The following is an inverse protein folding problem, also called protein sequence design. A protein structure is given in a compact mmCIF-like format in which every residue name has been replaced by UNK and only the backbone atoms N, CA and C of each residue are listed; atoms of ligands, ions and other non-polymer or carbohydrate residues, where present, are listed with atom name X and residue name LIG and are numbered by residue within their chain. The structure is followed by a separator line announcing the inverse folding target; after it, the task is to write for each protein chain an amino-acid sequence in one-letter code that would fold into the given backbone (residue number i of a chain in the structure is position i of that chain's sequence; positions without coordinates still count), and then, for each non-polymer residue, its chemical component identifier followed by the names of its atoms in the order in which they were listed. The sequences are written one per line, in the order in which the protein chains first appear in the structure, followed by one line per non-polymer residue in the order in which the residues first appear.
data_IF_354652329117
#
_entry.id   IF_354652329117
#
_cell.length_a   1.000
_cell.length_b   1.000
_cell.length_c   1.000
_cell.angle_alpha   90.00
_cell.angle_beta   90.00
_cell.angle_gamma   90.00
#
_symmetry.space_group_name_H-M   'P 1'
#
loop_
_entity.id
_entity.type
_entity.pdbx_description
1 polymer ?
#
# COMPACT_ATOMS: atom_id res chain seq x y z
N UNK A 1 7.85 12.43 -8.73
CA UNK A 1 7.28 11.13 -8.56
C UNK A 1 7.26 10.72 -7.03
N UNK A 2 6.95 10.19 -6.33
CA UNK A 2 7.26 9.94 -5.01
C UNK A 2 8.65 9.82 -4.37
N UNK A 3 9.32 9.02 -5.99
CA UNK A 3 10.56 8.88 -5.73
C UNK A 3 11.58 10.02 -5.09
N UNK A 4 11.02 11.20 -5.70
CA UNK A 4 11.99 12.31 -5.72
C UNK A 4 11.97 13.12 -4.24
N UNK A 5 10.59 13.01 -3.78
CA UNK A 5 10.96 13.15 -1.97
C UNK A 5 11.30 12.23 -1.04
N UNK A 6 12.15 11.31 -1.45
CA UNK A 6 13.20 10.79 -0.62
C UNK A 6 14.13 11.67 -0.98
N UNK A 7 15.02 11.97 0.10
CA UNK A 7 16.20 12.57 0.14
C UNK A 7 17.24 12.33 0.98
N UNK A 8 18.02 11.88 1.18
CA UNK A 8 19.05 11.33 2.08
C UNK A 8 18.73 11.90 3.87
N UNK A 9 18.96 13.55 3.61
CA UNK A 9 18.20 14.92 4.73
C UNK A 9 17.59 14.23 5.74
N UNK A 10 15.92 13.86 4.45
CA UNK A 10 14.93 13.87 5.73
C UNK A 10 14.59 12.15 5.63
N UNK A 11 15.29 11.45 5.21
CA UNK A 11 15.34 10.06 5.52
C UNK A 11 16.05 10.25 7.36
N UNK A 12 17.39 11.01 7.13
CA UNK A 12 18.11 11.18 8.22
C UNK A 12 17.60 11.46 9.53
N UNK A 13 17.18 12.69 9.19
CA UNK A 13 16.11 13.36 10.26
C UNK A 13 15.05 12.72 11.16
N UNK A 14 14.45 11.50 10.19
CA UNK A 14 12.98 11.17 10.73
C UNK A 14 14.04 10.09 11.55
N UNK A 15 14.89 9.14 11.22
CA UNK A 15 15.21 8.38 11.76
C UNK A 15 16.41 8.49 13.04
N UNK A 16 16.45 9.95 12.82
CA UNK A 16 17.47 10.68 14.37
C UNK A 16 16.33 10.88 14.94
N UNK A 17 15.05 11.45 14.76
CA UNK A 17 13.79 11.33 15.43
C UNK A 17 13.23 10.39 16.41
N UNK A 18 13.10 9.33 15.27
CA UNK A 18 12.54 8.04 16.02
C UNK A 18 13.61 7.48 16.60
N UNK A 19 14.98 7.35 16.84
CA UNK A 19 15.50 6.67 17.78
C UNK A 19 15.88 7.80 19.53
N UNK A 20 15.79 9.16 18.99
CA UNK A 20 15.80 9.83 20.00
C UNK A 20 14.19 9.86 21.05
N UNK A 21 13.45 9.58 20.07
CA UNK A 21 12.03 9.83 20.56
C UNK A 21 11.82 8.24 21.38
N UNK A 22 12.28 7.07 20.60
CA UNK A 22 12.22 5.49 21.59
C UNK A 22 13.33 5.99 22.54
N UNK A 23 14.39 6.01 22.60
CA UNK A 23 15.49 6.53 24.09
C UNK A 23 14.55 7.50 24.82
N UNK A 24 14.65 8.37 24.69
CA UNK A 24 13.66 9.29 25.90
C UNK A 24 12.18 8.47 26.84
N UNK A 25 11.43 7.64 25.88
CA UNK A 25 10.49 7.33 26.26
C UNK A 25 10.32 5.81 27.27
N UNK A 26 11.40 5.28 26.26
CA UNK A 26 11.59 3.46 26.53
C UNK A 26 10.10 2.67 26.60
N UNK A 27 9.66 2.64 25.48
CA UNK A 27 8.47 2.16 25.14
C UNK A 27 8.85 0.53 25.11
N UNK A 28 7.87 0.48 26.20
CA UNK A 28 8.05 -1.35 25.79
C UNK A 28 7.38 -2.01 24.40
N UNK A 29 7.99 -2.75 23.55
CA UNK A 29 7.59 -3.95 22.80
C UNK A 29 6.38 -3.71 22.40
N UNK A 30 5.60 -3.91 23.16
CA UNK A 30 4.24 -4.40 23.07
C UNK A 30 3.37 -2.87 22.76
N UNK A 31 3.80 -2.19 23.18
CA UNK A 31 3.14 -0.86 22.47
C UNK A 31 3.78 -0.30 21.46
N UNK A 32 4.63 -0.69 20.73
CA UNK A 32 5.60 -0.26 19.48
C UNK A 32 4.37 -0.61 18.91
N UNK A 33 4.18 -0.30 17.46
CA UNK A 33 3.45 -0.62 16.22
C UNK A 33 4.14 0.11 15.24
N UNK A 34 4.46 -0.57 14.26
CA UNK A 34 4.57 -0.11 12.98
C UNK A 34 3.30 -0.28 11.98
N UNK A 35 2.40 0.67 11.22
CA UNK A 35 1.39 0.92 10.51
C UNK A 35 1.45 0.98 8.99
N UNK A 36 0.90 0.05 8.10
CA UNK A 36 0.92 0.53 6.53
C UNK A 36 -0.53 0.44 6.08
N UNK A 37 -0.51 1.16 4.81
CA UNK A 37 -1.78 0.66 4.19
C UNK A 37 -1.33 0.49 2.25
N UNK A 38 -2.34 -1.25 1.90
CA UNK A 38 -2.11 -1.47 0.88
C UNK A 38 -3.47 -0.94 0.22
N UNK A 39 -3.64 -0.89 -1.04
CA UNK A 39 -4.72 -0.49 -1.70
C UNK A 39 -4.94 -1.41 -2.82
N UNK A 40 -6.00 -2.19 -2.68
CA UNK A 40 -6.41 -3.32 -4.05
C UNK A 40 -7.06 -2.57 -4.99
N UNK A 41 -7.05 -2.85 -6.22
CA UNK A 41 -7.75 -2.34 -7.13
C UNK A 41 -8.23 -3.58 -7.63
N UNK A 42 -9.92 -4.07 -7.65
CA UNK A 42 -10.31 -5.45 -8.05
C UNK A 42 -10.52 -5.69 -9.57
N UNK A 43 -9.98 -3.86 -10.43
CA UNK A 43 -10.65 -3.71 -11.67
C UNK A 43 -9.07 -2.88 -12.56
N UNK A 44 -8.43 -3.54 -13.59
CA UNK A 44 -7.72 -2.81 -14.30
C UNK A 44 -6.47 -2.98 -14.42
N UNK A 45 -5.74 -3.94 -14.16
CA UNK A 45 -4.95 -4.28 -14.49
C UNK A 45 -4.48 -5.90 -15.62
N UNK A 46 -5.57 -6.33 -15.58
CA UNK A 46 -5.75 -7.62 -16.12
C UNK A 46 -6.11 -7.15 -18.20
N UNK A 47 -4.81 -7.78 -18.60
CA UNK A 47 -4.88 -8.00 -20.18
C UNK A 47 -5.61 -9.59 -19.96
N UNK A 48 -6.48 -9.54 -21.20
CA UNK A 48 -6.93 -10.69 -21.51
C UNK A 48 -6.75 -10.83 -22.86
N UNK A 49 -6.35 -12.07 -23.46
CA UNK A 49 -6.82 -12.42 -25.05
C UNK A 49 -7.82 -12.71 -25.55
N UNK A 50 -8.63 -11.42 -26.56
CA UNK A 50 -9.81 -11.63 -27.02
C UNK A 50 -9.60 -12.09 -28.68
N UNK A 51 -10.76 -13.20 -29.33
CA UNK A 51 -11.21 -13.33 -30.19
C UNK A 51 -11.55 -12.03 -30.61
N UNK A 52 -10.76 -10.98 -31.76
CA UNK A 52 -11.43 -10.26 -32.84
C UNK A 52 -11.34 -10.38 -34.35
N UNK A 53 -12.10 -9.74 -35.19
CA UNK A 53 -11.46 -9.30 -36.74
C UNK A 53 -10.62 -9.38 -37.54
N UNK A 54 -9.95 -10.15 -38.53
CA UNK A 54 -8.99 -10.48 -39.02
C UNK A 54 -8.45 -8.46 -39.55
N UNK A 55 -9.31 -8.19 -39.57
CA UNK A 55 -9.04 -6.45 -40.18
C UNK A 55 -8.84 -5.88 -38.75
N UNK A 56 -8.76 -5.93 -37.72
CA UNK A 56 -8.79 -5.15 -36.24
C UNK A 56 -7.36 -5.74 -35.97
N UNK A 57 -6.06 -4.92 -35.73
CA UNK A 57 -5.06 -5.33 -35.03
C UNK A 57 -4.93 -4.15 -33.91
N UNK A 58 -4.54 -4.73 -32.93
CA UNK A 58 -4.34 -3.73 -31.90
C UNK A 58 -5.17 -4.31 -30.06
N UNK A 59 -5.23 -3.53 -29.58
CA UNK A 59 -5.85 -3.77 -28.29
C UNK A 59 -7.31 -3.69 -28.28
N UNK A 60 -8.22 -4.01 -28.06
CA UNK A 60 -9.85 -4.09 -27.71
C UNK A 60 -10.04 -3.29 -26.59
N UNK A 61 -10.58 -2.51 -26.71
CA UNK A 61 -11.01 -2.02 -25.14
C UNK A 61 -12.62 -2.31 -25.35
N UNK A 62 -12.34 -2.72 -23.74
CA UNK A 62 -13.93 -3.13 -23.73
C UNK A 62 -13.92 -1.79 -22.26
N UNK A 63 -15.41 -1.59 -22.87
CA UNK A 63 -16.44 -0.67 -21.98
C UNK A 63 -17.08 -1.66 -21.15
N UNK A 64 -16.75 -1.11 -19.61
CA UNK A 64 -17.28 -1.91 -18.63
C UNK A 64 -17.95 -0.31 -18.03
N UNK A 65 -19.21 -0.84 -17.41
CA UNK A 65 -19.42 -0.40 -16.10
C UNK A 65 -19.60 -1.02 -14.92
N UNK A 66 -18.90 -0.13 -13.84
CA UNK A 66 -18.45 -0.72 -12.62
C UNK A 66 -18.22 0.16 -12.04
N UNK A 67 -18.70 -0.12 -10.38
CA UNK A 67 -18.27 0.56 -9.51
C UNK A 67 -16.74 0.58 -8.77
N UNK A 68 -16.03 1.70 -9.49
CA UNK A 68 -14.30 1.30 -8.90
C UNK A 68 -14.25 1.15 -7.40
N UNK A 69 -14.75 0.26 -6.64
CA UNK A 69 -15.00 -0.12 -5.58
C UNK A 69 -13.17 -0.71 -5.55
N UNK A 70 -12.83 0.12 -4.05
CA UNK A 70 -10.92 0.38 -3.89
C UNK A 70 -11.29 -0.79 -2.52
N UNK A 71 -10.62 -1.89 -2.24
CA UNK A 71 -10.75 -3.08 -1.24
C UNK A 71 -9.05 -2.10 -0.27
N UNK A 72 -9.24 -1.02 0.75
CA UNK A 72 -8.09 -0.86 1.27
C UNK A 72 -7.75 -1.97 2.71
N UNK A 73 -6.37 -1.97 2.82
CA UNK A 73 -5.86 -3.27 3.76
C UNK A 73 -5.46 -2.27 4.74
N UNK A 74 -5.79 -2.17 5.64
CA UNK A 74 -4.51 -1.73 7.14
C UNK A 74 -4.24 -2.80 7.72
N UNK A 75 -2.33 -2.96 7.50
CA UNK A 75 -1.56 -3.58 8.18
C UNK A 75 -0.83 -3.19 9.12
N UNK A 76 -1.08 -4.26 10.27
CA UNK A 76 -0.27 -3.60 11.55
C UNK A 76 0.82 -4.66 12.15
N UNK A 77 2.10 -4.03 12.11
CA UNK A 77 3.22 -5.45 12.96
C UNK A 77 3.73 -4.75 14.82
N UNK A 78 3.48 -5.05 15.36
CA UNK A 78 4.34 -5.22 16.86
C UNK A 78 5.18 -5.37 16.99
N UNK A 79 6.41 -4.49 17.96
CA UNK A 79 7.62 -4.66 18.02
C UNK A 79 8.36 -6.34 19.19
N UNK A 80 7.24 -6.59 19.77
CA UNK A 80 7.00 -7.67 20.40
C UNK A 80 6.75 -8.53 19.35
N UNK A 81 6.81 -8.67 18.10
CA UNK A 81 6.80 -9.99 17.27
C UNK A 81 5.45 -10.52 16.53
N UNK A 82 4.51 -9.86 17.48
CA UNK A 82 2.96 -10.07 17.00
C UNK A 82 2.09 -9.14 15.90
N UNK A 83 1.31 -10.09 15.54
CA UNK A 83 0.48 -9.09 13.77
C UNK A 83 -0.90 -9.33 14.58
N UNK A 84 -2.14 -8.24 14.55
CA UNK A 84 -3.40 -8.52 14.62
C UNK A 84 -3.60 -8.66 13.09
N UNK A 85 -4.99 -8.90 13.15
CA UNK A 85 -5.63 -9.51 12.12
C UNK A 85 -5.93 -8.32 11.26
N UNK A 86 -5.25 -7.67 9.96
CA UNK A 86 -5.60 -6.79 9.39
C UNK A 86 -6.83 -5.86 9.51
N UNK A 87 -6.89 -4.93 8.95
CA UNK A 87 -8.34 -4.20 8.99
C UNK A 87 -8.47 -3.96 7.39
N UNK A 88 -9.77 -4.54 7.22
CA UNK A 88 -10.63 -4.30 5.44
C UNK A 88 -11.27 -3.53 5.51
N UNK A 89 -11.37 -2.30 4.70
CA UNK A 89 -12.15 -1.46 4.59
C UNK A 89 -13.14 -1.44 2.85
N UNK A 90 -13.63 -1.67 3.21
CA UNK A 90 -14.73 -1.81 1.09
C UNK A 90 -15.42 -0.52 1.25
N UNK A 91 -14.70 0.21 0.35
CA UNK A 91 -15.99 1.34 -0.63
C UNK A 91 -16.06 1.47 -1.74
#
# INVERSE_FOLDING_TARGET
KRADAVNETTNKAWWDLLDTTLKEHDFAPENIYGVDEVGFNTYGADREYVIGPKSKKGPQYQRRTGNRENITVIVSICADGTAPPPAIIFK
#
